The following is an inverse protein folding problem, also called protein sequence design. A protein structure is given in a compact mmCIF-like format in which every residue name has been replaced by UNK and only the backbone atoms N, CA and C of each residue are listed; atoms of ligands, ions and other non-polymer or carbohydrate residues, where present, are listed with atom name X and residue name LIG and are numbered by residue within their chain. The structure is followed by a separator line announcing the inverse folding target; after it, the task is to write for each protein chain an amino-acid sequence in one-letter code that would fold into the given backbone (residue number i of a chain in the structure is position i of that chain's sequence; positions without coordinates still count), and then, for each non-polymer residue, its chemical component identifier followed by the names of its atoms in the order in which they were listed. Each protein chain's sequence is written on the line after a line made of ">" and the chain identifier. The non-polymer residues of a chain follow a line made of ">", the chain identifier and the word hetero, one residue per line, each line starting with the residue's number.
data_IF_885821984756
#
_entry.id   IF_885821984756
#
_cell.length_a   1.000
_cell.length_b   1.000
_cell.length_c   1.000
_cell.angle_alpha   90.00
_cell.angle_beta   90.00
_cell.angle_gamma   90.00
#
_symmetry.space_group_name_H-M   'P 1'
#
loop_
_entity.id
_entity.type
_entity.pdbx_description
1 polymer ?
#
# COMPACT_ATOMS: atom_id res chain seq x y z
N UNK A 1 32.77 36.43 -37.03
CA UNK A 1 32.22 35.74 -38.21
C UNK A 1 33.38 34.53 -37.70
N UNK A 2 33.21 33.29 -37.76
CA UNK A 2 32.07 32.57 -38.60
C UNK A 2 31.34 31.76 -37.42
N UNK A 3 29.84 31.61 -37.11
CA UNK A 3 29.14 30.43 -36.24
C UNK A 3 29.43 29.07 -37.66
N UNK A 4 30.28 28.36 -37.32
CA UNK A 4 29.84 27.32 -38.02
C UNK A 4 28.20 26.43 -37.33
N UNK A 5 27.04 26.23 -38.41
CA UNK A 5 26.48 25.61 -38.26
C UNK A 5 26.18 24.27 -38.15
N UNK A 6 26.27 23.36 -37.44
CA UNK A 6 26.11 21.96 -37.49
C UNK A 6 24.78 21.60 -38.51
N UNK A 7 26.00 20.63 -39.35
CA UNK A 7 24.47 20.13 -40.34
C UNK A 7 23.43 19.34 -39.84
N UNK A 8 22.42 19.45 -40.38
CA UNK A 8 20.76 18.87 -40.16
C UNK A 8 20.87 17.57 -39.82
N UNK A 9 22.20 16.69 -40.26
CA UNK A 9 22.25 15.01 -39.95
C UNK A 9 22.79 15.09 -38.76
N UNK A 10 23.11 16.13 -37.72
CA UNK A 10 23.43 15.54 -36.29
C UNK A 10 22.39 15.50 -35.63
N UNK A 11 21.18 16.26 -35.78
CA UNK A 11 20.14 16.27 -35.19
C UNK A 11 19.08 14.63 -35.20
N UNK A 12 19.04 14.20 -36.12
CA UNK A 12 18.89 12.44 -36.07
C UNK A 12 19.26 11.62 -34.82
N UNK A 13 20.87 11.89 -34.69
CA UNK A 13 21.81 10.91 -34.04
C UNK A 13 21.61 11.11 -32.82
N UNK A 14 21.51 12.81 -31.89
CA UNK A 14 20.86 12.65 -30.83
C UNK A 14 19.26 12.04 -30.05
N UNK A 15 18.18 12.00 -31.01
CA UNK A 15 16.89 11.77 -30.71
C UNK A 15 17.32 10.57 -30.24
N UNK A 16 17.96 9.05 -30.44
CA UNK A 16 17.81 7.84 -30.00
C UNK A 16 19.03 7.70 -28.98
N UNK A 17 19.82 8.56 -28.35
CA UNK A 17 20.16 8.96 -27.06
C UNK A 17 19.73 9.47 -25.79
N UNK A 18 18.44 10.23 -26.19
CA UNK A 18 17.60 10.56 -24.97
C UNK A 18 17.02 9.50 -24.11
N UNK A 19 16.77 8.51 -24.80
CA UNK A 19 16.19 7.00 -24.45
C UNK A 19 17.07 6.15 -23.52
N UNK A 20 18.14 6.39 -23.79
CA UNK A 20 19.29 5.69 -23.21
C UNK A 20 20.17 6.05 -22.07
N UNK A 21 19.76 7.08 -21.74
CA UNK A 21 20.63 7.60 -20.62
C UNK A 21 19.84 7.92 -19.51
N UNK A 22 18.84 7.07 -18.88
CA UNK A 22 18.46 6.72 -17.71
C UNK A 22 19.16 7.83 -16.98
N UNK A 23 19.22 9.18 -16.48
CA UNK A 23 19.59 10.05 -15.26
C UNK A 23 21.20 9.50 -14.72
N UNK A 24 22.39 9.90 -15.30
CA UNK A 24 23.62 9.64 -14.59
C UNK A 24 23.35 10.37 -13.05
N UNK A 25 22.36 10.98 -12.58
CA UNK A 25 21.42 10.90 -11.01
C UNK A 25 21.58 9.23 -10.65
N UNK A 26 21.23 8.32 -10.69
CA UNK A 26 20.95 6.86 -10.69
C UNK A 26 21.99 6.06 -10.46
N UNK A 27 22.80 6.05 -11.62
CA UNK A 27 24.51 5.48 -12.11
C UNK A 27 25.76 6.17 -11.09
N UNK A 28 25.44 7.06 -10.35
CA UNK A 28 26.39 7.29 -9.02
C UNK A 28 26.08 7.02 -7.90
N UNK A 29 24.52 6.93 -7.71
CA UNK A 29 24.00 5.98 -6.48
C UNK A 29 24.67 4.61 -6.36
N UNK A 30 24.56 3.80 -7.47
CA UNK A 30 25.47 2.60 -7.19
C UNK A 30 26.49 2.48 -7.46
N UNK A 31 27.48 3.59 -7.26
CA UNK A 31 29.19 3.69 -7.46
C UNK A 31 29.38 4.32 -6.40
N UNK A 32 28.70 4.39 -5.28
CA UNK A 32 29.03 5.70 -3.98
C UNK A 32 29.25 6.81 -3.53
N UNK A 33 28.91 7.71 -5.20
CA UNK A 33 29.40 8.70 -5.07
C UNK A 33 28.13 9.64 -4.08
N UNK A 34 28.67 10.75 -3.24
CA UNK A 34 27.51 11.75 -2.89
C UNK A 34 26.92 12.15 -3.46
N UNK A 35 25.48 12.35 -3.60
CA UNK A 35 24.66 12.82 -4.41
C UNK A 35 24.70 14.45 -4.74
N UNK A 36 25.05 15.14 -5.61
CA UNK A 36 25.80 16.48 -6.25
C UNK A 36 24.49 17.67 -5.88
N UNK A 37 23.03 17.39 -5.69
CA UNK A 37 22.14 18.09 -5.31
C UNK A 37 21.46 17.84 -3.88
N UNK A 38 21.93 17.45 -2.93
CA UNK A 38 21.53 16.46 -1.59
C UNK A 38 21.20 17.79 -0.89
N UNK A 39 22.01 19.09 -1.30
CA UNK A 39 21.41 20.65 -0.52
C UNK A 39 19.60 20.54 -1.08
N UNK A 40 19.73 20.43 -2.38
CA UNK A 40 18.41 20.99 -2.99
C UNK A 40 17.66 20.44 -2.98
N UNK A 41 17.47 18.63 -2.49
CA UNK A 41 16.00 17.68 -2.21
C UNK A 41 16.44 18.05 -0.36
N UNK A 42 17.49 18.58 0.04
CA UNK A 42 17.18 19.15 1.32
C UNK A 42 16.25 20.53 1.67
N UNK A 43 16.80 21.42 0.58
CA UNK A 43 15.93 22.49 0.31
C UNK A 43 14.00 22.50 0.04
N UNK A 44 13.88 21.15 -0.71
CA UNK A 44 12.90 21.23 -0.94
C UNK A 44 11.52 20.79 0.34
N UNK A 45 12.27 20.10 1.21
CA UNK A 45 11.95 19.28 2.00
C UNK A 45 11.81 20.37 3.22
N UNK A 46 12.55 21.06 3.01
CA UNK A 46 12.62 22.22 3.97
C UNK A 46 11.50 23.35 4.32
N UNK A 47 11.44 23.28 2.66
CA UNK A 47 10.40 24.30 1.93
C UNK A 47 8.92 24.04 2.00
N UNK A 48 8.73 22.54 1.80
CA UNK A 48 7.65 21.93 1.55
C UNK A 48 7.14 21.01 3.16
N UNK A 49 7.78 21.15 4.22
CA UNK A 49 7.39 21.49 5.83
C UNK A 49 6.13 19.84 6.06
N UNK A 50 6.88 18.54 5.09
CA UNK A 50 6.36 17.66 5.23
C UNK A 50 6.63 17.01 6.44
N UNK A 51 5.71 16.13 6.99
CA UNK A 51 5.89 15.31 8.35
C UNK A 51 7.11 14.19 7.19
N UNK A 52 7.10 14.26 6.40
CA UNK A 52 8.06 12.94 5.84
C UNK A 52 8.97 13.44 4.67
N UNK A 53 10.60 13.49 4.65
CA UNK A 53 11.40 13.96 3.76
C UNK A 53 11.45 13.08 2.46
N UNK A 54 11.33 13.95 1.27
CA UNK A 54 11.72 13.20 0.03
C UNK A 54 12.39 12.66 -0.49
N UNK A 55 13.98 12.99 0.16
CA UNK A 55 14.87 11.64 0.14
C UNK A 55 14.69 10.82 0.90
N UNK A 56 13.92 11.12 1.89
CA UNK A 56 14.01 9.78 2.85
C UNK A 56 12.72 8.71 2.36
N UNK A 57 12.37 9.53 1.36
CA UNK A 57 11.04 8.90 0.64
C UNK A 57 11.69 8.13 -1.01
N UNK A 58 12.59 8.71 -1.75
CA UNK A 58 13.12 8.51 -2.64
C UNK A 58 14.28 7.28 -2.57
N UNK A 59 14.67 7.16 -1.18
CA UNK A 59 15.90 6.01 -0.79
C UNK A 59 15.17 5.53 -0.13
N UNK A 60 13.77 5.17 0.08
CA UNK A 60 13.48 4.35 0.91
C UNK A 60 13.44 3.15 0.77
N UNK A 61 13.65 1.59 1.42
CA UNK A 61 13.79 0.26 0.93
C UNK A 61 12.73 -0.16 0.06
N UNK A 62 11.85 0.22 0.58
CA UNK A 62 10.51 -0.07 -0.67
C UNK A 62 10.63 -0.31 -2.14
N UNK A 63 11.45 0.73 -2.53
CA UNK A 63 11.30 0.48 -4.11
C UNK A 63 12.60 -0.64 -4.47
N UNK A 64 13.50 -0.97 -3.73
CA UNK A 64 14.37 -2.19 -4.06
C UNK A 64 13.52 -3.78 -3.77
N UNK A 65 12.52 -3.72 -2.55
CA UNK A 65 11.55 -4.41 -2.42
C UNK A 65 10.56 -4.61 -4.02
N UNK A 66 9.89 -3.87 -4.13
CA UNK A 66 8.89 -3.43 -5.51
C UNK A 66 9.43 -3.44 -6.98
N UNK A 67 10.71 -3.37 -7.14
CA UNK A 67 11.13 -3.09 -8.34
C UNK A 67 12.64 -4.86 -8.61
N UNK A 68 12.21 -5.22 -7.40
CA UNK A 68 13.08 -6.92 -7.56
C UNK A 68 11.70 -7.59 -8.20
N UNK A 69 11.86 -8.26 -9.34
CA UNK A 69 10.81 -8.69 -9.80
C UNK A 69 10.81 -10.20 -9.20
N UNK A 70 11.92 -10.85 -8.91
CA UNK A 70 12.30 -11.93 -8.13
C UNK A 70 12.44 -12.18 -6.85
N UNK A 71 11.66 -11.54 -5.98
CA UNK A 71 12.33 -11.71 -4.68
C UNK A 71 12.69 -12.43 -4.08
N UNK A 72 13.88 -13.39 -3.52
CA UNK A 72 14.51 -14.29 -2.46
C UNK A 72 14.23 -13.90 -1.24
N UNK A 73 13.48 -14.89 -0.60
CA UNK A 73 14.03 -14.53 1.38
C UNK A 73 14.87 -13.59 1.70
N UNK A 74 16.18 -13.24 0.81
CA UNK A 74 17.53 -12.96 1.72
C UNK A 74 17.08 -11.43 0.82
N UNK A 75 17.13 -11.42 -0.01
CA UNK A 75 16.74 -9.93 -0.69
C UNK A 75 15.68 -9.23 0.21
N UNK A 76 14.50 -10.13 0.40
CA UNK A 76 13.88 -9.42 1.26
C UNK A 76 13.61 -8.99 2.90
N UNK A 77 14.65 -9.68 3.54
CA UNK A 77 15.49 -9.59 4.44
C UNK A 77 16.51 -8.39 4.80
N UNK A 78 17.17 -8.29 3.89
CA UNK A 78 17.70 -7.05 3.45
C UNK A 78 17.18 -5.79 3.51
N UNK A 79 15.94 -5.82 2.88
CA UNK A 79 15.30 -4.61 2.47
C UNK A 79 14.52 -4.38 3.99
N UNK A 80 13.80 -5.48 4.39
CA UNK A 80 13.49 -5.05 6.27
C UNK A 80 14.40 -5.07 7.40
N UNK A 81 15.91 -5.32 6.90
CA UNK A 81 16.78 -4.50 8.07
C UNK A 81 17.12 -3.32 7.89
N UNK A 82 16.47 -2.58 6.65
CA UNK A 82 16.91 -1.24 6.26
C UNK A 82 16.47 -0.33 6.62
N UNK A 83 15.20 -1.29 7.45
CA UNK A 83 14.16 0.19 8.08
C UNK A 83 14.32 0.51 8.89
N UNK A 84 13.77 1.32 9.76
CA UNK A 84 13.67 2.47 11.16
C UNK A 84 14.25 1.38 12.26
N UNK A 85 14.79 1.24 13.16
CA UNK A 85 15.08 0.60 14.48
C UNK A 85 13.68 0.07 15.22
N UNK A 86 12.92 0.67 15.01
CA UNK A 86 11.53 0.13 15.67
C UNK A 86 10.82 -0.60 14.94
N UNK A 87 10.59 -0.78 13.63
CA UNK A 87 10.48 -1.60 12.85
C UNK A 87 11.18 -3.01 13.03
N UNK A 88 12.69 -3.12 12.57
CA UNK A 88 13.57 -4.07 12.71
C UNK A 88 13.19 -4.69 14.23
N UNK A 89 13.52 -3.91 15.21
CA UNK A 89 12.63 -4.93 16.56
C UNK A 89 11.55 -5.26 17.02
N UNK A 90 10.41 -4.98 15.58
CA UNK A 90 9.37 -5.39 15.74
C UNK A 90 9.21 -6.69 14.96
N UNK A 91 10.17 -6.94 13.91
CA UNK A 91 10.49 -8.02 12.72
C UNK A 91 11.78 -9.39 13.32
N UNK A 92 12.51 -8.56 14.24
CA UNK A 92 13.70 -9.56 14.69
C UNK A 92 14.25 -9.57 15.73
N UNK A 93 14.08 -10.76 16.34
CA UNK A 93 15.36 -10.62 17.66
C UNK A 93 16.91 -10.37 17.55
N UNK A 94 17.43 -10.01 18.44
CA UNK A 94 18.66 -9.70 18.72
C UNK A 94 19.41 -10.90 19.11
N UNK A 95 20.61 -11.20 18.30
CA UNK A 95 21.78 -12.41 18.60
C UNK A 95 22.25 -11.90 19.78
N UNK A 96 23.58 -12.69 20.32
CA UNK A 96 24.42 -12.38 21.50
C UNK A 96 25.31 -10.95 20.86
N UNK A 97 25.65 -10.72 19.74
CA UNK A 97 26.26 -9.69 19.17
C UNK A 97 25.29 -8.78 19.18
N UNK A 98 24.25 -8.43 19.14
CA UNK A 98 22.85 -7.59 19.11
C UNK A 98 22.47 -7.44 17.70
N UNK A 99 23.08 -8.37 16.69
CA UNK A 99 22.61 -8.36 15.38
C UNK A 99 21.10 -8.83 14.97
N UNK A 100 20.51 -8.58 14.06
CA UNK A 100 19.31 -8.78 13.95
C UNK A 100 19.20 -10.25 13.20
N UNK A 101 18.58 -11.83 14.18
CA UNK A 101 18.35 -12.47 13.89
C UNK A 101 17.45 -13.19 14.31
N UNK A 102 16.80 -13.95 13.34
CA UNK A 102 15.39 -15.17 13.34
C UNK A 102 14.64 -13.97 12.86
N UNK A 103 12.76 -14.43 12.38
CA UNK A 103 12.40 -13.37 12.31
C UNK A 103 11.26 -13.93 13.17
N UNK A 104 10.44 -12.71 14.12
CA UNK A 104 9.78 -12.68 15.03
C UNK A 104 8.38 -12.94 14.15
N UNK A 105 7.10 -14.39 15.04
CA UNK A 105 5.70 -13.93 14.77
C UNK A 105 5.31 -12.79 15.01
N UNK A 106 4.89 -12.00 14.50
CA UNK A 106 4.14 -10.78 14.43
C UNK A 106 3.14 -10.89 14.45
N UNK A 107 2.11 -10.55 15.57
CA UNK A 107 0.53 -10.40 15.10
C UNK A 107 0.59 -8.88 14.57
N UNK A 108 -0.12 -9.17 13.54
CA UNK A 108 -0.86 -8.47 12.33
C UNK A 108 -1.03 -6.82 13.12
N UNK A 109 -2.35 -6.79 14.20
CA UNK A 109 -2.65 -5.77 14.97
C UNK A 109 -1.12 -4.55 15.04
N UNK A 110 0.07 -5.14 15.48
CA UNK A 110 1.00 -3.93 15.84
C UNK A 110 1.73 -3.06 14.42
N UNK A 111 1.34 -3.46 13.29
CA UNK A 111 1.37 -2.55 11.87
C UNK A 111 0.14 -1.93 11.57
N UNK A 112 -0.99 -2.65 11.70
CA UNK A 112 -2.33 -1.86 11.46
C UNK A 112 -2.59 -0.80 11.98
N UNK A 113 -2.23 -0.93 13.07
CA UNK A 113 -1.94 0.61 14.19
C UNK A 113 -0.73 2.13 13.54
N UNK A 114 -0.39 1.46 12.78
CA UNK A 114 0.63 2.69 11.61
C UNK A 114 0.33 3.23 10.79
N UNK A 115 0.72 4.07 9.95
CA UNK A 115 -0.03 4.96 8.59
C UNK A 115 1.35 5.32 8.01
N UNK A 116 2.47 4.55 7.68
CA UNK A 116 3.47 4.82 7.05
C UNK A 116 3.87 4.18 5.97
N UNK A 117 4.85 4.41 5.54
CA UNK A 117 5.61 3.93 4.05
C UNK A 117 6.28 2.60 4.73
N UNK A 118 6.90 2.55 6.12
CA UNK A 118 7.61 1.06 6.50
C UNK A 118 6.65 0.40 6.61
N UNK A 119 5.34 0.50 7.51
CA UNK A 119 4.69 -0.53 7.66
C UNK A 119 4.02 -1.24 6.39
N UNK A 120 3.80 -0.50 5.18
CA UNK A 120 3.55 -0.52 3.86
C UNK A 120 4.23 -1.97 3.42
N UNK A 121 5.97 -1.28 3.34
CA UNK A 121 6.97 -2.47 3.24
C UNK A 121 6.74 -3.72 3.80
N UNK A 122 6.65 -3.32 5.94
CA UNK A 122 6.07 -4.88 6.27
C UNK A 122 5.26 -5.67 5.15
N UNK A 123 4.00 -5.09 4.92
CA UNK A 123 2.53 -5.88 4.56
C UNK A 123 2.93 -6.30 3.10
N UNK A 124 4.09 -6.00 2.13
CA UNK A 124 4.36 -6.13 0.95
C UNK A 124 5.54 -7.12 0.80
N UNK A 125 6.38 -7.54 1.91
CA UNK A 125 7.15 -8.07 1.98
C UNK A 125 6.63 -9.48 2.58
N UNK A 126 5.55 -9.27 3.25
CA UNK A 126 4.86 -10.54 3.92
C UNK A 126 4.10 -11.38 2.49
N UNK A 127 3.83 -10.56 2.23
CA UNK A 127 2.96 -11.15 0.60
C UNK A 127 4.07 -12.26 -0.23
N UNK A 128 4.91 -11.04 -0.23
CA UNK A 128 6.02 -11.91 -1.25
C UNK A 128 6.71 -12.86 -0.37
N UNK A 129 6.97 -13.15 0.81
CA UNK A 129 7.08 -14.59 1.69
C UNK A 129 6.02 -15.53 1.22
N UNK A 130 5.03 -15.10 1.53
CA UNK A 130 3.91 -16.13 1.62
C UNK A 130 3.88 -17.10 0.25
N UNK A 131 4.34 -17.57 0.03
CA UNK A 131 4.58 -18.17 -2.07
C UNK A 131 3.36 -19.28 -1.77
N UNK A 132 2.92 -19.99 -1.08
CA UNK A 132 2.47 -20.88 -0.39
C UNK A 132 0.74 -20.96 -0.53
N UNK A 133 -0.28 -20.42 -1.08
CA UNK A 133 -1.56 -20.50 -0.95
C UNK A 133 -1.91 -21.40 -0.16
N UNK A 134 -2.41 -21.36 0.78
CA UNK A 134 -3.70 -22.23 1.47
C UNK A 134 -4.72 -22.41 0.80
N UNK A 135 -5.25 -23.62 -0.49
CA UNK A 135 -6.23 -23.16 -0.75
C UNK A 135 -7.89 -23.28 -0.10
N UNK A 136 -7.37 -23.43 0.75
CA UNK A 136 -8.64 -23.60 1.78
C UNK A 136 -9.36 -22.20 2.34
N UNK A 137 -8.15 -21.14 2.66
CA UNK A 137 -8.11 -20.02 3.64
C UNK A 137 -7.95 -19.13 3.00
N UNK A 138 -8.29 -18.05 3.65
CA UNK A 138 -8.39 -16.46 2.84
C UNK A 138 -7.00 -16.45 3.37
N UNK A 139 -6.55 -15.63 2.00
CA UNK A 139 -4.91 -14.79 2.33
C UNK A 139 -5.28 -13.89 3.34
N UNK A 140 -5.07 -13.97 4.34
CA UNK A 140 -5.01 -13.36 5.75
C UNK A 140 -4.17 -11.54 5.24
N UNK A 141 -3.16 -12.23 5.29
CA UNK A 141 -1.84 -11.39 4.97
C UNK A 141 -2.08 -10.51 4.19
N UNK A 142 -2.63 -10.93 2.92
CA UNK A 142 -2.92 -10.34 1.57
C UNK A 142 -4.27 -9.71 2.07
N UNK A 143 -5.24 -9.93 2.45
CA UNK A 143 -5.96 -8.76 2.67
C UNK A 143 -5.78 -7.62 3.97
N UNK A 144 -4.67 -8.13 4.64
CA UNK A 144 -4.41 -6.84 5.39
C UNK A 144 -3.89 -5.99 4.90
N UNK A 145 -2.65 -6.56 4.15
CA UNK A 145 -1.99 -5.68 3.28
C UNK A 145 -2.89 -4.63 2.05
N UNK A 146 -4.11 -5.30 1.73
CA UNK A 146 -4.65 -4.71 0.68
C UNK A 146 -5.61 -3.38 1.34
N UNK A 147 -6.22 -3.45 2.87
CA UNK A 147 -6.90 -2.63 3.48
C UNK A 147 -5.96 -1.85 4.44
N UNK A 148 -4.44 -2.08 4.48
CA UNK A 148 -3.62 -0.85 4.57
C UNK A 148 -3.39 -0.11 3.71
N UNK A 149 -2.92 -0.66 2.57
CA UNK A 149 -2.44 0.34 1.22
C UNK A 149 -4.01 0.86 1.05
N UNK A 150 -5.26 0.89 1.50
CA UNK A 150 -6.51 2.03 1.28
C UNK A 150 -6.21 2.65 2.03
N UNK A 151 -5.72 2.04 3.29
CA UNK A 151 -5.95 3.45 4.14
C UNK A 151 -5.08 4.53 4.43
N UNK A 152 -3.97 3.91 3.39
CA UNK A 152 -2.90 4.97 3.57
C UNK A 152 -3.52 5.74 2.39
N UNK A 153 -3.84 5.22 1.23
CA UNK A 153 -4.17 5.69 0.19
C UNK A 153 -5.44 6.56 0.44
N UNK A 154 -6.11 6.76 1.61
CA UNK A 154 -7.04 8.01 1.52
C UNK A 154 -6.76 8.51 2.61
N UNK A 155 -6.31 8.37 3.73
CA UNK A 155 -5.50 9.50 4.96
C UNK A 155 -3.92 10.32 4.64
N UNK A 156 -3.44 9.95 3.45
CA UNK A 156 -1.87 10.26 3.62
C UNK A 156 -2.09 10.90 2.44
N UNK A 157 -0.84 11.78 1.94
CA UNK A 157 -0.34 12.26 0.25
C UNK A 157 0.04 10.93 -0.51
N UNK A 158 0.09 9.63 -0.20
CA UNK A 158 0.11 8.79 -1.11
C UNK A 158 -0.80 8.93 -1.73
N UNK A 159 -2.68 9.18 -1.60
CA UNK A 159 -3.24 9.36 -2.38
C UNK A 159 -3.22 9.50 -3.70
N UNK A 160 -1.89 10.45 -4.08
CA UNK A 160 -1.93 10.97 -5.62
C UNK A 160 -1.40 9.87 -6.27
N UNK A 161 -0.54 8.74 -5.70
CA UNK A 161 -0.09 7.85 -6.30
C UNK A 161 -0.38 6.53 -6.46
N UNK A 162 -1.26 6.37 -5.40
CA UNK A 162 -2.03 4.94 -5.22
C UNK A 162 -2.82 4.46 -5.93
N UNK A 163 -3.31 4.09 -7.10
CA UNK A 163 -3.59 3.61 -8.11
C UNK A 163 -2.30 2.84 -8.67
N UNK A 164 -1.46 4.20 -9.65
CA UNK A 164 -0.24 3.67 -10.06
C UNK A 164 0.38 2.53 -9.27
N UNK A 165 0.84 3.49 -8.10
CA UNK A 165 1.30 2.23 -7.06
C UNK A 165 1.02 0.63 -7.17
N UNK A 166 -0.66 0.81 -6.85
CA UNK A 166 -1.43 -0.73 -7.06
C UNK A 166 -1.17 -1.64 -8.03
N UNK A 167 -1.39 -0.21 -9.24
CA UNK A 167 -0.99 -1.57 -10.67
C UNK A 167 0.32 -1.75 -11.16
N UNK A 168 1.12 -0.65 -10.42
CA UNK A 168 2.86 -1.16 -10.54
C UNK A 168 3.11 -2.66 -9.49
N UNK A 169 2.54 -2.39 -9.04
CA UNK A 169 2.73 -3.84 -7.76
C UNK A 169 2.36 -5.12 -8.26
N UNK A 170 1.06 -5.28 -9.12
CA UNK A 170 0.23 -6.22 -9.47
C UNK A 170 1.27 -6.55 -11.06
N UNK A 171 1.56 -5.58 -11.53
CA UNK A 171 2.08 -5.83 -12.85
C UNK A 171 3.72 -6.86 -12.35
N UNK A 172 4.59 -6.00 -11.50
CA UNK A 172 5.95 -6.77 -11.31
C UNK A 172 5.60 -8.06 -10.23
N UNK A 173 4.28 -8.48 -9.62
CA UNK A 173 3.86 -9.51 -8.92
C UNK A 173 2.62 -10.60 -9.03
N UNK A 174 2.81 -9.92 -9.89
CA UNK A 174 0.63 -10.97 -10.37
C UNK A 174 1.21 -12.03 -11.06
N UNK A 175 2.31 -12.58 -11.66
CA UNK A 175 2.70 -13.27 -12.11
C UNK A 175 2.92 -14.79 -11.27
N UNK A 176 3.46 -14.35 -10.28
CA UNK A 176 3.29 -15.40 -8.70
C UNK A 176 2.32 -16.20 -8.36
N UNK A 177 1.03 -15.26 -9.21
CA UNK A 177 -0.30 -15.94 -8.57
C UNK A 177 -0.89 -16.35 -10.06
N UNK A 178 -0.39 -16.44 -11.03
CA UNK A 178 -1.11 -16.77 -12.33
C UNK A 178 -1.32 -18.20 -12.37
N UNK A 179 -0.87 -18.89 -11.92
CA UNK A 179 -0.69 -20.36 -11.63
C UNK A 179 -1.85 -21.12 -10.45
N UNK A 180 -2.49 -20.18 -9.77
CA UNK A 180 -3.33 -20.55 -8.43
C UNK A 180 -4.69 -20.70 -9.23
N UNK A 181 -5.21 -21.72 -8.96
CA UNK A 181 -6.54 -21.85 -8.64
C UNK A 181 -6.96 -22.02 -7.54
N UNK A 182 -7.65 -20.87 -7.32
CA UNK A 182 -8.49 -20.88 -5.84
C UNK A 182 -9.87 -20.18 -6.21
N UNK A 183 -10.75 -20.38 -5.27
CA UNK A 183 -11.98 -20.24 -5.16
C UNK A 183 -12.28 -18.20 -5.84
N UNK A 184 -13.04 -17.95 -6.39
CA UNK A 184 -13.56 -16.70 -6.45
C UNK A 184 -13.84 -15.54 -5.71
N UNK A 185 -14.11 -16.14 -4.25
CA UNK A 185 -14.07 -15.49 -3.02
C UNK A 185 -12.63 -15.09 -2.39
N UNK A 186 -11.69 -15.81 -2.74
CA UNK A 186 -10.24 -15.47 -2.91
C UNK A 186 -9.81 -14.30 -3.33
N UNK A 187 -10.14 -13.92 -4.76
CA UNK A 187 -10.21 -12.75 -5.72
C UNK A 187 -10.84 -11.64 -5.50
N UNK A 188 -12.01 -11.61 -5.44
CA UNK A 188 -12.85 -10.89 -4.98
C UNK A 188 -14.13 -10.93 -3.84
N UNK A 189 -14.85 -10.25 -2.93
CA UNK A 189 -15.54 -9.71 -1.91
C UNK A 189 -16.80 -9.35 -3.24
N UNK A 190 -17.73 -9.62 -3.08
CA UNK A 190 -18.99 -9.61 -4.34
C UNK A 190 -20.12 -8.66 -2.97
N UNK A 191 -20.88 -7.65 -3.27
CA UNK A 191 -21.90 -7.16 -2.60
C UNK A 191 -22.65 -6.31 -3.44
N UNK A 192 -23.88 -6.08 -2.31
CA UNK A 192 -25.27 -5.46 -2.94
C UNK A 192 -24.95 -3.29 -2.61
N UNK A 193 -24.91 -2.62 -3.57
CA UNK A 193 -24.83 -1.23 -3.30
C UNK A 193 -26.52 -1.08 -3.10
N UNK A 194 -26.50 0.11 -1.87
CA UNK A 194 -28.60 0.40 -1.71
C UNK A 194 -28.96 0.68 -2.90
N UNK A 195 -28.45 0.78 -4.12
CA UNK A 195 -29.22 1.04 -5.57
C UNK A 195 -29.61 -0.41 -6.29
N UNK A 196 -28.68 -1.52 -5.89
CA UNK A 196 -29.13 -2.63 -6.18
C UNK A 196 -28.05 -3.17 -6.77
N UNK A 197 -27.63 -2.47 -7.82
CA UNK A 197 -25.76 -2.63 -8.35
C UNK A 197 -24.96 -3.40 -7.55
N UNK A 198 -24.43 -4.60 -8.27
CA UNK A 198 -23.55 -5.30 -7.99
C UNK A 198 -22.29 -4.19 -7.48
N UNK A 199 -21.43 -4.42 -6.21
CA UNK A 199 -19.99 -3.70 -6.12
C UNK A 199 -18.87 -5.14 -5.83
N UNK A 200 -18.10 -5.01 -5.85
CA UNK A 200 -16.38 -5.89 -5.94
C UNK A 200 -15.69 -5.42 -5.34
N UNK A 201 -15.21 -5.48 -4.11
CA UNK A 201 -13.94 -5.65 -3.29
C UNK A 201 -12.99 -6.62 -3.43
N UNK A 202 -11.87 -6.30 -4.07
CA UNK A 202 -10.42 -6.61 -3.85
C UNK A 202 -10.24 -7.47 -3.32
N UNK A 203 -9.88 -8.86 -2.49
CA UNK A 203 -9.54 -9.60 -1.19
C UNK A 203 -8.19 -10.05 -0.93
N UNK A 204 -7.27 -9.44 -2.12
CA UNK A 204 -5.86 -9.24 -2.33
C UNK A 204 -5.00 -8.63 -2.62
N UNK A 205 -3.93 -7.77 -2.14
CA UNK A 205 -2.70 -6.81 -2.90
C UNK A 205 -2.46 -7.46 -3.73
N UNK A 206 -1.92 -8.72 -4.08
CA UNK A 206 -1.52 -9.10 -5.21
C UNK A 206 -2.38 -10.26 -5.94
N UNK A 207 -2.77 -9.90 -7.49
CA UNK A 207 -3.39 -10.87 -7.80
C UNK A 207 -2.96 -10.85 -9.88
N UNK A 208 -2.91 -11.99 -10.21
CA UNK A 208 -2.69 -12.45 -11.19
C UNK A 208 -3.99 -11.22 -12.49
N UNK A 209 -4.85 -11.14 -11.95
CA UNK A 209 -6.35 -10.17 -12.34
C UNK A 209 -6.80 -9.26 -11.17
N UNK A 210 -6.05 -8.32 -11.34
CA UNK A 210 -6.25 -7.50 -10.37
C UNK A 210 -7.64 -6.76 -10.43
N UNK A 211 -8.36 -6.75 -9.70
CA UNK A 211 -9.53 -5.64 -9.57
C UNK A 211 -9.44 -4.14 -10.04
N UNK A 212 -9.74 -3.35 -10.44
CA UNK A 212 -9.51 -2.00 -10.00
C UNK A 212 -9.56 -1.51 -8.73
N UNK A 213 -8.50 -0.12 -8.21
CA UNK A 213 -8.63 0.10 -6.78
C UNK A 213 -9.50 1.23 -6.76
N UNK A 214 -9.04 2.06 -7.81
CA UNK A 214 -10.02 3.05 -7.62
C UNK A 214 -11.68 3.95 -7.21
N UNK A 215 -12.53 2.24 -7.72
CA UNK A 215 -13.88 2.57 -7.41
C UNK A 215 -13.75 2.15 -6.02
N UNK A 216 -12.76 1.28 -5.47
CA UNK A 216 -12.93 0.82 -4.05
C UNK A 216 -12.84 2.30 -3.05
N UNK A 217 -11.93 2.80 -3.60
CA UNK A 217 -11.20 4.11 -2.78
C UNK A 217 -12.71 5.17 -2.57
N UNK A 218 -13.15 4.92 -3.83
CA UNK A 218 -13.91 5.98 -4.13
C UNK A 218 -15.24 5.69 -3.31
N UNK A 219 -15.41 3.94 -3.05
CA UNK A 219 -16.81 3.29 -2.62
C UNK A 219 -16.52 3.86 -0.62
N UNK A 220 -15.13 3.61 -0.34
CA UNK A 220 -14.58 3.83 0.97
C UNK A 220 -15.29 5.45 1.19
N UNK A 221 -14.87 6.37 0.95
CA UNK A 221 -14.93 7.83 0.75
C UNK A 221 -16.30 7.58 1.27
N UNK A 222 -17.18 7.13 0.26
CA UNK A 222 -18.38 7.07 0.60
C UNK A 222 -19.28 6.55 1.98
N UNK A 223 -18.49 5.36 2.31
CA UNK A 223 -18.88 4.66 3.64
C UNK A 223 -18.45 6.14 4.56
N UNK A 224 -17.12 6.55 4.66
CA UNK A 224 -17.32 7.56 5.44
C UNK A 224 -17.53 8.82 5.38
N UNK A 225 -18.35 8.93 4.65
CA UNK A 225 -18.72 10.74 4.21
C UNK A 225 -19.72 9.80 4.79
N UNK A 226 -21.15 8.91 4.51
CA UNK A 226 -21.84 8.19 5.24
C UNK A 226 -21.99 8.42 7.11
N UNK A 227 -20.82 7.43 7.35
CA UNK A 227 -20.33 7.90 8.79
C UNK A 227 -20.52 8.88 9.50
N UNK A 228 -19.63 10.00 8.78
CA UNK A 228 -19.99 11.22 8.89
C UNK A 228 -20.95 12.18 9.38
N UNK A 229 -22.13 12.00 8.34
CA UNK A 229 -23.45 12.54 7.91
C UNK A 229 -24.30 11.90 9.51
N UNK A 230 -24.01 10.76 9.67
CA UNK A 230 -24.48 9.60 10.77
C UNK A 230 -24.06 10.48 12.09
N UNK A 231 -22.98 10.90 12.56
CA UNK A 231 -22.48 11.22 13.28
C UNK A 231 -21.72 10.42 14.28
N UNK A 232 -21.16 9.21 13.05
CA UNK A 232 -20.83 8.00 14.29
C UNK A 232 -19.08 8.27 14.39
N UNK A 233 -18.68 9.00 13.36
CA UNK A 233 -16.98 10.06 13.68
C UNK A 233 -17.35 11.33 13.30
N UNK A 234 -16.74 12.39 13.97
CA UNK A 234 -16.42 13.74 13.64
C UNK A 234 -15.48 13.84 12.25
N UNK A 235 -16.38 14.67 11.66
CA UNK A 235 -15.71 15.15 10.09
C UNK A 235 -14.06 15.73 10.72
N UNK A 236 -13.21 14.71 10.86
CA UNK A 236 -11.73 15.01 10.90
C UNK A 236 -10.91 14.35 10.47
N UNK A 237 -10.12 14.13 10.05
CA UNK A 237 -8.56 13.75 9.80
C UNK A 237 -8.39 12.15 10.93
N UNK A 238 -8.50 12.52 11.98
CA UNK A 238 -8.62 11.41 13.41
C UNK A 238 -10.09 10.80 13.72
N UNK A 239 -11.22 11.20 12.88
CA UNK A 239 -12.47 10.62 12.80
C UNK A 239 -12.37 9.51 11.50
N UNK A 240 -11.94 10.40 10.18
CA UNK A 240 -11.77 9.35 9.31
C UNK A 240 -11.13 8.36 9.87
N UNK A 241 -9.87 8.39 9.78
CA UNK A 241 -8.90 7.58 9.73
C UNK A 241 -9.50 6.43 11.42
N UNK A 242 -10.16 6.78 12.04
CA UNK A 242 -11.02 5.91 13.00
C UNK A 242 -11.89 5.08 12.23
N UNK A 243 -12.65 5.47 11.24
CA UNK A 243 -13.33 4.64 10.62
C UNK A 243 -12.88 4.35 9.39
N UNK A 244 -11.66 4.48 8.63
CA UNK A 244 -11.19 3.62 7.87
C UNK A 244 -10.51 2.50 8.02
N UNK A 245 -10.32 2.34 9.31
CA UNK A 245 -9.45 0.89 10.08
C UNK A 245 -10.87 0.37 11.00
N UNK A 246 -12.09 0.66 10.75
CA UNK A 246 -13.05 0.30 11.59
C UNK A 246 -13.42 -0.66 10.04
N UNK A 247 -13.55 -0.32 9.26
CA UNK A 247 -13.93 -1.14 7.54
C UNK A 247 -13.49 -2.55 8.01
N UNK A 248 -13.84 -3.68 7.61
CA UNK A 248 -13.80 -4.51 6.88
C UNK A 248 -14.49 -5.53 5.74
N UNK A 249 -13.72 -5.63 5.14
CA UNK A 249 -14.13 -6.45 3.66
C UNK A 249 -14.97 -7.68 4.20
N UNK A 250 -15.25 -8.42 4.96
CA UNK A 250 -15.63 -9.65 5.46
C UNK A 250 -16.86 -9.17 5.97
N UNK A 251 -17.18 -7.79 6.41
CA UNK A 251 -18.70 -7.52 6.87
C UNK A 251 -19.14 -6.03 5.92
N UNK A 252 -18.42 -6.11 4.83
CA UNK A 252 -18.81 -5.02 4.38
C UNK A 252 -20.42 -4.86 4.00
N UNK A 253 -21.58 -5.99 3.77
CA UNK A 253 -22.93 -5.48 3.56
C UNK A 253 -23.31 -5.17 4.28
N UNK A 254 -23.18 -6.03 5.69
CA UNK A 254 -23.77 -5.69 6.70
C UNK A 254 -23.49 -4.25 7.01
N UNK A 255 -22.58 -3.34 6.97
CA UNK A 255 -21.94 -2.10 6.57
C UNK A 255 -22.96 -1.52 6.56
N UNK A 256 -23.19 -1.60 4.94
CA UNK A 256 -23.82 -1.03 4.03
C UNK A 256 -25.17 -1.25 4.32
N UNK A 257 -25.98 -1.75 4.79
CA UNK A 257 -27.05 -2.23 5.30
C UNK A 257 -27.21 -1.11 6.39
N UNK A 258 -26.43 -0.79 7.75
CA UNK A 258 -26.46 -0.35 8.79
C UNK A 258 -27.02 1.00 8.27
N UNK A 259 -25.43 1.27 7.70
CA UNK A 259 -25.70 2.70 7.16
C UNK A 259 -26.54 3.74 6.22
N UNK A 260 -26.93 3.18 5.47
CA UNK A 260 -28.11 3.49 3.76
C UNK A 260 -29.12 2.85 4.17
N UNK A 261 -29.30 1.65 4.45
CA UNK A 261 -30.98 1.29 4.17
C UNK A 261 -31.85 0.99 5.39
N UNK A 262 -30.87 1.04 7.09
CA UNK A 262 -31.57 0.62 8.20
C UNK A 262 -32.61 1.59 8.91
N UNK A 263 -33.30 1.40 9.02
CA UNK A 263 -34.56 2.33 9.66
C UNK A 263 -34.09 3.24 10.56
N UNK A 264 -33.35 2.77 11.76
CA UNK A 264 -32.71 3.09 12.84
C UNK A 264 -31.53 3.26 12.91
N UNK A 265 -30.77 3.96 12.34
CA UNK A 265 -29.36 4.26 12.32
C UNK A 265 -28.37 4.01 13.64
N UNK A 266 -27.52 3.41 13.40
CA UNK A 266 -26.50 3.21 14.57
C UNK A 266 -26.12 4.68 15.26
N UNK A 267 -26.23 4.97 16.45
CA UNK A 267 -25.21 6.08 17.16
C UNK A 267 -24.09 6.01 17.55
N UNK A 268 -23.26 4.97 17.62
CA UNK A 268 -22.15 4.91 17.72
C UNK A 268 -21.60 3.89 17.12
N UNK A 269 -19.83 3.69 16.68
CA UNK A 269 -18.89 3.13 16.24
C UNK A 269 -19.49 1.51 17.13
N UNK A 270 -19.45 1.83 18.28
CA UNK A 270 -19.67 0.34 18.98
C UNK A 270 -20.89 -0.46 18.74
N UNK A 271 -22.40 0.43 18.62
CA UNK A 271 -23.16 -0.34 18.28
C UNK A 271 -23.14 -0.82 17.12
N UNK A 272 -22.90 0.12 15.93
CA UNK A 272 -22.51 -0.09 14.62
C UNK A 272 -21.55 -1.72 14.73
N UNK A 273 -20.83 -1.73 15.59
CA UNK A 273 -20.18 -2.93 15.58
C UNK A 273 -20.48 -4.12 15.78
N UNK A 274 -21.57 -4.50 16.83
CA UNK A 274 -22.51 -5.24 17.44
C UNK A 274 -23.00 -5.23 16.28
N UNK A 275 -23.91 -4.77 15.67
CA UNK A 275 -24.98 -5.12 14.33
C UNK A 275 -24.26 -5.78 12.85
N UNK A 276 -22.97 -5.46 12.86
CA UNK A 276 -22.30 -5.91 11.96
C UNK A 276 -21.51 -7.25 11.82
N UNK A 277 -20.97 -7.57 13.34
CA UNK A 277 -20.31 -8.81 14.09
C UNK A 277 -21.30 -9.74 13.52
N UNK A 278 -20.62 -10.98 13.15
CA UNK A 278 -21.07 -11.94 12.81
C UNK A 278 -20.99 -13.11 14.08
N UNK A 279 -19.99 -12.44 15.12
CA UNK A 279 -20.07 -13.44 16.86
C UNK A 279 -21.42 -13.16 17.21
N UNK A 280 -22.49 -12.52 17.13
CA UNK A 280 -23.57 -12.04 17.70
C UNK A 280 -24.84 -12.91 18.24
N UNK A 281 -25.01 -13.89 17.72
CA UNK A 281 -26.19 -14.68 17.81
C UNK A 281 -25.69 -16.00 17.58
N UNK A 282 -25.27 -16.52 19.20
CA UNK A 282 -25.45 -17.48 19.33
C UNK A 282 -25.09 -17.77 20.95
#
# INVERSE_FOLDING_TARGET
>A
MKKKLFAEDEQRRHSSEWLNNSSRFFNKKEQGEPVIREYVVDDIDRRLNAEFSFKTLLCHPLWQLIDNAQPSTQSIKEVLVNLPASYVNLLYREDADGNPAGRKKINGYKLIDRTDIHALTCWIAFCLESTEPKKTVLDTPQLLALQYLLKIGLTTPFASIIVEFYNYLNQQFGYLYANQVMPSAHYAHVFHMPDGNLGYLPMRLISAGPLGIEPVLSFYQELCRRATQLKLVPDTKEGQLCFYNFIRHTEIQKLIDSLFLADNHPTSLKELKRRISIFGQH
#
